data_IF_173673007581
#
_entry.id   IF_173673007581
#
_cell.length_a   1.000
_cell.length_b   1.000
_cell.length_c   1.000
_cell.angle_alpha   90.00
_cell.angle_beta   90.00
_cell.angle_gamma   90.00
#
_symmetry.space_group_name_H-M   'P 1'
#
loop_
_entity.id
_entity.type
_entity.pdbx_description
1 polymer ?
#
# COMPACT_ATOMS: atom_id res chain seq x y z
N UNK A 1 -1.13 -6.34 27.44
CA UNK A 1 -0.53 -4.88 27.86
C UNK A 1 0.09 -5.23 25.45
N UNK A 2 -0.87 -4.43 24.65
CA UNK A 2 -0.72 -4.03 23.54
C UNK A 2 0.69 -3.65 23.59
N UNK A 3 1.61 -3.80 22.65
CA UNK A 3 2.52 -3.32 22.17
C UNK A 3 2.19 -2.51 20.66
N UNK A 4 2.29 -1.58 20.62
CA UNK A 4 1.99 -0.31 19.52
C UNK A 4 3.13 -1.04 18.37
N UNK A 5 3.26 -1.77 17.66
CA UNK A 5 4.10 -1.74 16.27
C UNK A 5 4.00 -0.58 15.93
N UNK A 6 5.44 0.42 15.92
CA UNK A 6 5.46 1.37 15.13
C UNK A 6 5.50 1.29 13.43
N UNK A 7 4.75 1.28 13.09
CA UNK A 7 4.55 1.71 11.54
C UNK A 7 3.29 0.86 10.59
N UNK A 8 2.46 0.48 12.00
CA UNK A 8 0.92 -0.19 11.39
C UNK A 8 -0.04 0.71 11.35
N UNK A 9 -0.43 1.50 9.98
CA UNK A 9 -1.38 2.53 9.78
C UNK A 9 -2.66 2.05 10.05
N UNK A 10 -3.18 2.21 11.21
CA UNK A 10 -4.32 1.14 11.52
C UNK A 10 -5.62 1.40 10.17
N UNK A 11 -5.96 2.31 9.47
CA UNK A 11 -6.54 2.88 8.60
C UNK A 11 -6.35 1.84 7.44
N UNK A 12 -5.21 1.14 7.24
CA UNK A 12 -4.64 0.21 6.00
C UNK A 12 -5.31 -1.25 6.65
N UNK A 13 -5.33 -1.59 7.58
CA UNK A 13 -6.26 -2.67 8.26
C UNK A 13 -7.62 -2.54 7.96
N UNK A 14 -7.97 -1.63 8.06
CA UNK A 14 -9.70 -1.10 8.23
C UNK A 14 -9.89 -1.09 6.97
N UNK A 15 -9.19 -0.52 5.95
CA UNK A 15 -9.74 -0.42 4.73
C UNK A 15 -8.98 -2.34 3.61
N UNK A 16 -8.43 -2.65 4.12
CA UNK A 16 -8.12 -3.72 3.52
C UNK A 16 -9.36 -5.13 4.20
N UNK A 17 -9.66 -4.83 5.10
CA UNK A 17 -11.38 -5.40 5.73
C UNK A 17 -12.66 -4.97 4.96
N UNK A 18 -12.41 -3.47 4.42
CA UNK A 18 -14.01 -3.45 3.74
C UNK A 18 -14.10 -4.68 2.81
N UNK A 19 -15.79 -4.76 2.92
CA UNK A 19 -16.19 -5.91 2.20
C UNK A 19 -16.10 -5.44 0.57
N UNK A 20 -16.12 -6.58 -0.06
CA UNK A 20 -15.56 -6.94 -1.60
C UNK A 20 -17.02 -5.67 -2.42
N UNK A 21 -16.68 -4.71 -2.88
CA UNK A 21 -17.85 -4.20 -3.47
C UNK A 21 -17.95 -4.36 -4.90
N UNK A 22 -18.69 -4.94 -5.35
CA UNK A 22 -18.72 -5.07 -6.65
C UNK A 22 -18.55 -3.83 -7.61
N UNK A 23 -17.77 -3.26 -7.93
CA UNK A 23 -17.18 -2.47 -8.28
C UNK A 23 -17.83 -2.16 -9.91
N UNK A 24 -17.88 -3.23 -10.54
CA UNK A 24 -19.14 -3.28 -11.98
C UNK A 24 -20.39 -2.75 -11.90
N UNK A 25 -20.47 -2.93 -10.67
CA UNK A 25 -22.29 -2.46 -10.71
C UNK A 25 -22.36 -1.14 -9.78
N UNK A 26 -21.21 -0.42 -10.02
CA UNK A 26 -20.94 1.12 -9.45
C UNK A 26 -21.81 1.63 -10.48
N UNK A 27 -22.69 2.98 -10.24
CA UNK A 27 -22.71 3.74 -10.93
C UNK A 27 -21.69 4.60 -11.80
N UNK A 28 -21.86 5.20 -12.46
CA UNK A 28 -20.60 6.13 -13.01
C UNK A 28 -19.75 7.14 -11.98
N UNK A 29 -20.33 7.96 -11.36
CA UNK A 29 -20.25 8.73 -10.44
C UNK A 29 -19.51 8.16 -9.20
N UNK A 30 -20.51 7.43 -8.61
CA UNK A 30 -20.12 6.75 -7.65
C UNK A 30 -18.94 5.86 -7.66
N UNK A 31 -18.82 5.39 -9.15
CA UNK A 31 -17.32 4.89 -9.31
C UNK A 31 -16.10 5.39 -9.61
N UNK A 32 -16.32 6.87 -9.87
CA UNK A 32 -15.06 7.82 -9.90
C UNK A 32 -14.99 8.03 -8.42
N UNK A 33 -15.84 8.37 -7.61
CA UNK A 33 -15.15 8.63 -6.11
C UNK A 33 -14.66 7.57 -5.77
N UNK A 34 -15.55 6.13 -5.90
CA UNK A 34 -14.52 5.05 -5.29
C UNK A 34 -13.07 4.91 -5.61
N UNK A 35 -12.59 4.62 -6.91
CA UNK A 35 -11.13 5.03 -7.74
C UNK A 35 -10.12 6.49 -7.31
N UNK A 36 -10.92 7.84 -6.55
CA UNK A 36 -10.44 8.38 -5.86
C UNK A 36 -9.91 8.43 -4.79
N UNK A 37 -10.84 7.87 -3.99
CA UNK A 37 -10.51 7.48 -2.61
C UNK A 37 -9.54 6.05 -2.51
N UNK A 38 -9.86 5.36 -3.62
CA UNK A 38 -8.86 3.86 -3.16
C UNK A 38 -7.54 4.70 -3.99
N UNK A 39 -7.24 5.34 -5.07
CA UNK A 39 -5.88 5.90 -5.25
C UNK A 39 -5.56 6.75 -3.84
N UNK A 40 -6.10 7.77 -3.45
CA UNK A 40 -5.53 8.64 -2.63
C UNK A 40 -5.16 7.93 -0.86
N UNK A 41 -5.71 5.97 -1.24
CA UNK A 41 -5.09 5.39 0.17
C UNK A 41 -4.27 4.34 -0.74
N UNK A 42 -3.69 4.13 -1.84
CA UNK A 42 -2.66 3.47 -2.27
C UNK A 42 -1.37 4.63 -2.10
N UNK A 43 -1.88 5.40 -2.61
CA UNK A 43 -0.84 7.25 -2.71
C UNK A 43 0.21 7.06 -0.75
N UNK A 44 -1.32 6.94 -0.29
CA UNK A 44 -0.71 7.21 1.02
C UNK A 44 0.18 5.89 1.92
N UNK A 45 0.11 4.26 1.03
CA UNK A 45 0.90 3.10 1.95
C UNK A 45 1.70 3.40 1.21
N UNK A 46 1.97 4.10 -0.46
CA UNK A 46 3.57 3.52 -0.95
C UNK A 46 4.16 4.77 -0.27
N UNK A 47 3.82 5.96 0.14
CA UNK A 47 4.49 7.01 1.00
C UNK A 47 4.92 6.34 2.54
N UNK A 48 4.42 5.62 2.73
CA UNK A 48 4.72 5.19 3.88
C UNK A 48 5.49 3.99 3.98
N UNK A 49 5.35 3.26 2.72
CA UNK A 49 6.24 2.28 2.69
C UNK A 49 8.13 3.09 2.32
N UNK A 50 7.88 4.14 1.07
CA UNK A 50 8.98 4.51 0.99
C UNK A 50 9.52 5.20 1.86
N UNK A 51 8.96 5.88 3.23
CA UNK A 51 9.47 6.49 4.41
C UNK A 51 9.89 5.48 4.78
N UNK A 52 9.26 4.06 5.49
CA UNK A 52 9.90 2.87 6.30
C UNK A 52 11.02 2.32 5.53
N UNK A 53 11.26 2.56 4.37
CA UNK A 53 12.60 1.99 3.94
C UNK A 53 13.70 3.01 3.56
N UNK A 54 13.12 4.39 3.51
CA UNK A 54 14.50 5.50 3.93
C UNK A 54 15.03 5.43 4.67
N UNK A 55 14.46 5.22 5.96
CA UNK A 55 14.68 5.09 7.42
C UNK A 55 15.44 4.11 7.51
N UNK A 56 15.61 2.72 6.87
CA UNK A 56 16.19 1.49 7.32
C UNK A 56 17.57 1.88 6.34
N UNK A 57 18.02 2.38 5.53
CA UNK A 57 19.08 2.79 4.93
C UNK A 57 20.02 3.56 5.75
N UNK A 58 19.81 4.46 6.80
CA UNK A 58 20.58 4.50 7.43
C UNK A 58 21.28 3.12 8.39
N UNK A 59 20.26 2.47 9.08
CA UNK A 59 20.00 1.20 9.75
C UNK A 59 21.08 -0.03 8.75
N UNK A 60 21.05 0.26 7.72
CA UNK A 60 21.71 -1.31 7.04
C UNK A 60 23.56 -0.66 6.78
N UNK A 61 23.92 -0.45 7.94
CA UNK A 61 25.49 -0.18 7.91
C UNK A 61 25.59 -1.56 9.83
N UNK A 62 24.34 -1.52 9.89
CA UNK A 62 24.65 -2.38 11.21
C UNK A 62 23.57 -4.02 10.53
N UNK A 63 23.00 -4.06 9.87
CA UNK A 63 22.15 -4.74 9.69
C UNK A 63 22.57 -6.12 8.73
N UNK A 64 23.25 -7.41 9.92
CA UNK A 64 23.91 -8.88 9.70
C UNK A 64 23.05 -9.34 8.25
N UNK A 65 23.66 -9.69 6.98
CA UNK A 65 23.03 -10.66 5.98
C UNK A 65 22.93 -12.30 6.59
N UNK A 66 21.74 -11.95 7.28
CA UNK A 66 20.66 -13.68 7.42
C UNK A 66 19.95 -13.76 6.71
N UNK A 67 19.59 -15.06 6.47
CA UNK A 67 18.39 -15.33 5.49
C UNK A 67 16.82 -14.62 6.06
N UNK A 68 16.01 -14.71 7.34
CA UNK A 68 15.16 -14.04 7.64
C UNK A 68 15.08 -12.72 7.22
N UNK A 69 16.45 -11.44 7.15
CA UNK A 69 16.19 -10.22 6.99
C UNK A 69 15.85 -10.00 5.18
N UNK A 70 16.20 -11.30 4.40
CA UNK A 70 16.02 -10.98 3.20
C UNK A 70 14.50 -11.15 2.71
N UNK A 71 14.00 -12.25 2.83
CA UNK A 71 12.56 -12.83 2.51
C UNK A 71 11.60 -11.21 3.08
N UNK A 72 11.38 -10.82 4.12
CA UNK A 72 10.83 -9.55 4.63
C UNK A 72 10.85 -8.55 3.68
N UNK A 73 12.34 -8.45 3.49
CA UNK A 73 12.99 -7.59 2.08
C UNK A 73 12.26 -7.55 1.05
N UNK A 74 12.51 -8.83 0.44
CA UNK A 74 11.17 -9.40 -1.30
C UNK A 74 10.05 -9.17 -1.15
N UNK A 75 9.22 -8.96 0.23
CA UNK A 75 8.15 -9.28 -0.04
C UNK A 75 7.89 -7.53 0.32
N UNK A 76 8.26 -7.02 0.91
CA UNK A 76 8.16 -5.18 0.67
C UNK A 76 8.45 -4.90 -0.34
N UNK A 77 9.43 -5.30 -1.11
CA UNK A 77 9.71 -5.22 -2.39
C UNK A 77 8.59 -5.32 -3.65
N UNK A 78 7.70 -6.71 -3.49
CA UNK A 78 6.87 -6.98 -4.21
C UNK A 78 5.40 -6.21 -3.63
N UNK A 79 5.36 -6.02 -2.49
CA UNK A 79 4.28 -5.38 -1.81
C UNK A 79 4.57 -4.17 -2.53
N UNK A 80 5.86 -3.43 -2.77
CA UNK A 80 6.07 -1.72 -3.22
C UNK A 80 5.66 -1.78 -5.18
N UNK A 81 5.81 -2.59 -5.63
CA UNK A 81 5.60 -3.10 -7.20
C UNK A 81 4.15 -3.11 -7.48
N UNK A 82 3.78 -3.85 -6.73
CA UNK A 82 2.18 -4.31 -6.71
C UNK A 82 1.11 -2.63 -6.44
N UNK A 83 1.35 -2.03 -5.77
CA UNK A 83 0.78 -0.91 -4.86
C UNK A 83 0.91 0.25 -6.63
N UNK A 84 2.20 0.12 -7.12
CA UNK A 84 2.30 0.80 -7.94
C UNK A 84 1.96 0.71 -9.21
N UNK A 85 2.16 -0.43 -9.84
CA UNK A 85 0.89 -1.57 -10.48
C UNK A 85 -0.74 -1.13 -10.48
N UNK A 86 -0.79 -1.20 -9.51
CA UNK A 86 -2.20 -0.86 -8.97
C UNK A 86 -2.64 0.46 -9.32
N UNK A 87 -1.96 1.57 -8.55
CA UNK A 87 -1.98 3.18 -8.83
C UNK A 87 -2.08 3.56 -10.24
N UNK A 88 -1.06 2.69 -10.93
CA UNK A 88 -1.20 3.06 -12.67
C UNK A 88 -2.47 2.86 -13.18
N UNK A 89 -2.89 1.57 -12.94
CA UNK A 89 -4.52 1.01 -13.54
C UNK A 89 -5.45 1.62 -12.86
N UNK A 90 -5.29 2.24 -12.21
CA UNK A 90 -6.92 3.12 -10.78
C UNK A 90 -6.60 4.45 -12.05
N UNK A 91 -5.69 5.50 -12.48
CA UNK A 91 -4.95 6.17 -12.70
C UNK A 91 -5.94 6.01 -14.24
N UNK A 92 -5.55 4.99 -14.95
CA UNK A 92 -6.08 4.48 -15.98
C UNK A 92 -7.60 4.23 -16.30
N UNK A 93 -8.23 3.49 -15.48
CA UNK A 93 -9.48 3.20 -15.08
C UNK A 93 -10.24 4.92 -14.67
N UNK A 94 -9.13 6.03 -14.41
CA UNK A 94 -10.45 6.89 -13.91
C UNK A 94 -10.29 8.25 -15.54
N UNK A 95 -9.28 7.71 -15.75
CA UNK A 95 -8.85 8.52 -17.37
C UNK A 95 -10.12 7.90 -18.54
N UNK A 96 -10.64 6.75 -18.34
CA UNK A 96 -11.21 5.51 -19.62
C UNK A 96 -12.38 6.63 -18.91
N UNK A 97 -13.11 6.81 -17.65
CA UNK A 97 -14.17 7.47 -17.07
C UNK A 97 -14.93 8.61 -17.64
#
# INVERSE_FOLDING_TARGET
MARAIRGLDPIYYLLASLPEVDVERLKKDSLRVYLQNRLRHLEARISTLSHQHADMEEDWQHLFWGEESTEELWNNLLELDYLEATREAIIEALEAL
#
